data_IF_377390570205
#
_entry.id   IF_377390570205
#
_cell.length_a   1.000
_cell.length_b   1.000
_cell.length_c   1.000
_cell.angle_alpha   90.00
_cell.angle_beta   90.00
_cell.angle_gamma   90.00
#
_symmetry.space_group_name_H-M   'P 1'
#
loop_
_entity.id
_entity.type
_entity.pdbx_description
1 polymer ?
#
# COMPACT_ATOMS: atom_id res chain seq x y z
N UNK A 1 15.88 10.34 12.62
CA UNK A 1 15.40 9.55 13.36
C UNK A 1 14.16 9.01 13.39
N UNK A 2 14.15 7.95 12.64
CA UNK A 2 12.59 7.04 12.50
C UNK A 2 11.63 6.52 13.52
N UNK A 3 11.14 8.15 14.40
CA UNK A 3 10.46 7.51 15.43
C UNK A 3 8.91 8.01 14.63
N UNK A 4 8.09 6.56 15.16
CA UNK A 4 6.98 6.48 15.09
C UNK A 4 6.19 5.97 13.86
N UNK A 5 6.60 4.62 13.70
CA UNK A 5 5.23 4.37 12.80
C UNK A 5 3.62 4.03 13.97
N UNK A 6 3.01 5.00 13.60
CA UNK A 6 1.81 4.99 13.82
C UNK A 6 0.76 4.08 13.23
N UNK A 7 0.29 3.27 13.62
CA UNK A 7 -0.50 1.89 13.62
C UNK A 7 -1.79 2.31 13.72
N UNK A 8 -2.82 2.87 12.25
CA UNK A 8 -4.28 2.87 12.45
C UNK A 8 -4.75 1.47 11.82
N UNK A 9 -4.81 1.05 13.03
CA UNK A 9 -5.92 -0.08 13.09
C UNK A 9 -6.69 -1.20 14.00
N UNK A 10 -7.51 -0.56 14.10
CA UNK A 10 -8.59 -1.46 15.46
C UNK A 10 -8.94 -2.60 14.80
N UNK A 11 -8.20 -3.62 15.27
CA UNK A 11 -8.65 -4.87 14.55
C UNK A 11 -8.09 -6.17 15.07
N UNK A 12 -8.62 -7.22 16.16
CA UNK A 12 -7.89 -7.95 16.41
C UNK A 12 -6.96 -9.15 15.95
N UNK A 13 -5.45 -9.46 16.43
CA UNK A 13 -5.84 -10.88 15.73
C UNK A 13 -5.45 -11.23 16.98
N UNK A 14 -6.34 -12.57 16.76
CA UNK A 14 -6.22 -13.85 17.81
C UNK A 14 -4.96 -14.55 17.86
N UNK A 15 -4.50 -14.33 18.67
CA UNK A 15 -3.21 -15.41 19.33
C UNK A 15 -3.06 -17.09 19.12
N UNK A 16 -2.24 -17.78 18.84
CA UNK A 16 -2.37 -18.87 19.38
C UNK A 16 -2.42 -19.38 20.46
N UNK A 17 -3.23 -20.65 20.92
CA UNK A 17 -3.67 -20.80 22.28
C UNK A 17 -2.45 -21.29 22.77
N UNK A 18 -2.00 -20.48 24.11
CA UNK A 18 -0.92 -20.94 24.94
C UNK A 18 0.47 -20.13 25.03
N UNK A 19 0.70 -19.05 24.07
CA UNK A 19 1.37 -17.75 23.46
C UNK A 19 0.26 -16.95 24.52
N UNK A 20 0.92 -16.02 25.76
CA UNK A 20 -0.18 -14.92 25.97
C UNK A 20 -0.23 -14.13 25.01
N UNK A 21 -1.64 -13.21 25.17
CA UNK A 21 -2.07 -12.19 24.84
C UNK A 21 -1.01 -11.04 24.93
N UNK A 22 -0.87 -10.53 23.57
CA UNK A 22 0.40 -9.21 23.45
C UNK A 22 -0.54 -8.29 24.12
N UNK A 23 0.11 -7.39 24.41
CA UNK A 23 -0.15 -6.01 25.62
C UNK A 23 -1.19 -5.08 24.67
N UNK A 24 -2.62 -5.77 23.92
CA UNK A 24 -3.83 -5.23 23.36
C UNK A 24 -4.61 -5.85 23.34
N UNK A 25 -5.79 -5.81 24.58
CA UNK A 25 -6.81 -6.55 24.42
C UNK A 25 -7.67 -6.05 23.00
N UNK A 26 -7.93 -6.72 22.49
CA UNK A 26 -8.96 -7.03 21.63
C UNK A 26 -10.66 -7.99 21.60
N UNK A 27 -11.95 -7.85 21.79
CA UNK A 27 -12.88 -8.12 21.43
C UNK A 27 -13.76 -8.64 20.09
N UNK A 28 -13.74 -9.71 19.91
CA UNK A 28 -14.45 -9.97 18.19
C UNK A 28 -13.53 -9.70 17.13
N UNK A 29 -12.46 -10.81 16.66
CA UNK A 29 -12.18 -10.80 15.73
C UNK A 29 -13.00 -10.71 14.33
N UNK A 30 -12.90 -9.86 13.88
CA UNK A 30 -13.21 -9.59 12.21
C UNK A 30 -12.85 -10.23 11.89
N UNK A 31 -12.52 -10.96 10.57
CA UNK A 31 -10.94 -10.98 10.21
C UNK A 31 -9.78 -9.85 9.35
N UNK A 32 -8.94 -10.35 8.81
CA UNK A 32 -8.19 -9.46 7.93
C UNK A 32 -8.83 -8.37 7.36
N UNK A 33 -9.08 -7.12 7.96
CA UNK A 33 -9.85 -5.78 6.72
C UNK A 33 -9.31 -4.85 6.58
N UNK A 34 -8.55 -5.82 5.52
CA UNK A 34 -7.65 -4.81 4.80
C UNK A 34 -8.03 -3.52 3.76
N UNK A 35 -8.71 -3.91 3.27
CA UNK A 35 -9.22 -2.63 2.25
C UNK A 35 -9.56 -1.67 2.87
N UNK A 36 -10.38 -1.94 4.18
CA UNK A 36 -10.71 -0.62 5.14
C UNK A 36 -9.79 -0.09 5.89
N UNK A 37 -8.56 -0.97 6.64
CA UNK A 37 -7.72 -0.33 6.50
C UNK A 37 -6.78 0.68 5.69
N UNK A 38 -6.79 0.05 4.67
CA UNK A 38 -5.75 1.24 3.32
C UNK A 38 -6.53 2.53 2.79
N UNK A 39 -8.40 2.05 3.43
CA UNK A 39 -8.77 3.33 2.89
C UNK A 39 -8.72 4.19 4.18
N UNK A 40 -8.90 3.91 5.49
CA UNK A 40 -8.50 4.54 6.25
C UNK A 40 -7.24 5.47 6.72
N UNK A 41 -6.21 4.64 6.09
CA UNK A 41 -4.47 5.19 6.35
C UNK A 41 -4.48 6.19 5.76
N UNK A 42 -5.18 5.93 3.87
CA UNK A 42 -4.83 6.75 3.10
C UNK A 42 -5.70 8.16 2.68
N UNK A 43 -7.51 8.12 3.07
CA UNK A 43 -7.94 8.96 3.25
C UNK A 43 -7.92 9.59 4.29
N UNK A 44 -7.96 9.15 5.91
CA UNK A 44 -8.65 9.96 6.99
C UNK A 44 -7.29 10.11 7.06
N UNK A 45 -5.73 9.90 7.35
CA UNK A 45 -4.47 9.92 7.58
C UNK A 45 -3.47 10.51 6.84
N UNK A 46 -3.38 10.45 5.60
CA UNK A 46 -2.36 10.77 4.67
C UNK A 46 -2.68 11.93 3.99
N UNK A 47 -4.03 12.13 3.72
CA UNK A 47 -4.64 13.10 3.04
C UNK A 47 -4.20 14.38 2.82
N UNK A 48 -4.04 14.73 4.30
CA UNK A 48 -3.88 15.93 5.10
C UNK A 48 -2.72 16.28 5.04
N UNK A 49 -1.48 15.30 5.05
CA UNK A 49 -0.13 15.31 5.13
C UNK A 49 0.64 15.46 3.80
N UNK A 50 1.72 17.07 3.88
CA UNK A 50 2.27 17.09 3.13
C UNK A 50 3.57 16.39 2.89
N UNK A 51 3.73 16.54 1.57
CA UNK A 51 5.22 15.73 1.02
C UNK A 51 5.16 14.29 0.55
N UNK A 52 6.16 13.23 0.48
CA UNK A 52 6.01 11.86 0.37
C UNK A 52 5.77 10.95 1.17
N UNK A 53 4.41 10.24 0.88
CA UNK A 53 3.71 9.01 1.48
C UNK A 53 3.61 7.87 1.10
N UNK A 54 3.94 7.06 2.21
CA UNK A 54 4.06 5.79 1.56
C UNK A 54 3.22 4.99 2.87
N UNK A 55 3.03 3.97 2.23
CA UNK A 55 1.82 2.84 2.97
C UNK A 55 2.72 1.52 3.01
N UNK A 56 3.08 0.96 4.07
CA UNK A 56 4.10 -0.32 4.36
C UNK A 56 2.78 -1.09 4.61
N UNK A 57 2.55 -2.50 4.24
CA UNK A 57 1.69 -3.38 4.68
C UNK A 57 2.37 -4.66 4.79
N UNK A 58 2.18 -5.30 5.92
CA UNK A 58 2.60 -6.38 5.94
C UNK A 58 1.39 -7.67 6.46
N UNK A 59 1.41 -8.40 5.34
CA UNK A 59 0.13 -9.67 5.55
C UNK A 59 -0.04 -10.10 4.22
N UNK A 60 -0.72 -11.42 4.43
CA UNK A 60 -0.58 -12.42 2.91
C UNK A 60 -1.15 -12.10 2.00
N UNK A 61 -2.39 -10.96 2.19
CA UNK A 61 -2.97 -10.69 1.25
C UNK A 61 -4.19 -10.90 1.04
N UNK A 62 -5.03 -11.75 1.68
CA UNK A 62 -5.98 -12.23 1.88
C UNK A 62 -7.25 -11.51 2.74
N UNK A 63 -8.13 -10.85 2.35
CA UNK A 63 -9.01 -9.88 2.96
C UNK A 63 -10.09 -10.54 3.75
N UNK A 64 -10.41 -10.26 4.73
CA UNK A 64 -11.41 -11.45 5.45
C UNK A 64 -12.56 -10.42 5.90
N UNK A 65 -13.83 -9.57 5.16
CA UNK A 65 -14.67 -9.20 5.67
C UNK A 65 -14.91 -7.88 5.62
N UNK A 66 -13.71 -6.75 5.03
CA UNK A 66 -13.89 -5.32 4.61
C UNK A 66 -15.66 -5.09 4.16
N UNK A 67 -15.82 -3.94 4.89
CA UNK A 67 -16.95 -3.63 3.97
C UNK A 67 -16.94 -2.48 2.66
N UNK A 68 -15.41 -1.80 2.16
CA UNK A 68 -15.16 -1.08 1.43
C UNK A 68 -14.32 -2.56 0.17
N UNK A 69 -14.22 -2.57 -0.94
CA UNK A 69 -13.49 -3.18 -1.87
C UNK A 69 -12.10 -2.35 -2.33
N UNK A 70 -10.83 -3.62 -2.75
CA UNK A 70 -10.23 -3.05 -3.29
C UNK A 70 -10.38 -1.82 -4.53
N UNK A 71 -10.72 -1.61 -4.91
CA UNK A 71 -10.95 -0.27 -5.25
C UNK A 71 -11.50 1.00 -4.74
N UNK A 72 -11.72 1.30 -3.84
CA UNK A 72 -12.16 2.03 -3.11
C UNK A 72 -10.87 2.46 -1.98
N UNK A 73 -10.47 1.34 -1.65
CA UNK A 73 -8.94 1.55 -0.95
C UNK A 73 -7.64 1.84 -2.07
N UNK A 74 -7.58 1.55 -3.06
CA UNK A 74 -7.07 2.28 -4.18
C UNK A 74 -7.07 3.62 -4.38
N UNK A 75 -8.03 4.40 -4.70
CA UNK A 75 -9.13 5.64 -5.59
C UNK A 75 -8.33 5.99 -4.05
N UNK A 76 -8.63 5.66 -2.66
CA UNK A 76 -8.09 6.88 -1.55
C UNK A 76 -6.70 6.82 -1.59
N UNK A 77 -6.03 5.61 -1.79
CA UNK A 77 -4.48 5.77 -1.64
C UNK A 77 -3.97 6.80 -3.03
N UNK A 78 -4.88 6.76 -4.11
CA UNK A 78 -4.18 7.48 -5.36
C UNK A 78 -4.83 8.56 -5.11
N UNK A 79 -5.65 9.43 -4.57
CA UNK A 79 -6.76 10.89 -4.23
C UNK A 79 -5.52 11.29 -3.15
N UNK A 80 -4.38 10.25 -2.23
CA UNK A 80 -3.97 10.69 -1.16
C UNK A 80 -2.35 11.07 -1.66
N UNK A 81 -2.01 10.57 -2.71
CA UNK A 81 -0.67 10.24 -3.51
C UNK A 81 0.31 9.70 -2.60
N UNK A 82 -0.35 8.59 -2.02
CA UNK A 82 0.22 7.42 -1.18
C UNK A 82 0.80 6.59 -2.12
N UNK A 83 2.12 5.93 -1.50
CA UNK A 83 2.73 4.94 -2.54
C UNK A 83 2.69 3.42 -1.84
N UNK A 84 1.19 2.45 -2.09
CA UNK A 84 1.68 1.43 -1.41
C UNK A 84 2.75 -0.06 -1.52
N UNK A 85 3.44 -0.32 -0.68
CA UNK A 85 4.09 -1.70 -0.40
C UNK A 85 3.80 -2.52 0.17
N UNK A 86 3.79 -4.05 -0.26
CA UNK A 86 3.16 -4.87 0.24
C UNK A 86 4.80 -5.93 0.75
N UNK A 87 4.59 -6.02 1.67
CA UNK A 87 5.61 -7.14 2.41
C UNK A 87 4.52 -8.21 2.87
N UNK A 88 4.88 -9.47 1.84
CA UNK A 88 4.54 -10.68 2.21
C UNK A 88 4.61 -11.61 2.60
N UNK A 89 4.20 -11.74 3.69
CA UNK A 89 4.55 -13.19 4.33
C UNK A 89 3.55 -14.55 3.75
N UNK A 90 3.93 -15.12 2.96
CA UNK A 90 4.07 -16.50 2.72
C UNK A 90 5.03 -17.43 2.15
N UNK A 91 4.56 -18.43 2.73
CA UNK A 91 5.47 -19.65 3.12
C UNK A 91 6.01 -20.23 1.64
N UNK A 92 4.70 -20.17 1.20
CA UNK A 92 4.82 -20.63 -0.40
C UNK A 92 5.16 -19.90 -1.37
N UNK A 93 6.55 -20.74 -2.27
CA UNK A 93 7.01 -20.34 -3.16
C UNK A 93 5.88 -19.80 -4.61
N UNK A 94 5.04 -20.17 -4.68
CA UNK A 94 4.13 -19.85 -5.73
C UNK A 94 2.50 -19.40 -4.73
N UNK A 95 2.20 -18.23 -4.89
CA UNK A 95 1.02 -17.18 -4.75
C UNK A 95 -0.29 -18.03 -4.50
N UNK A 96 -0.65 -19.14 -4.04
CA UNK A 96 -1.87 -19.79 -4.20
C UNK A 96 -3.22 -18.84 -3.76
N UNK A 97 -3.48 -17.77 -4.18
CA UNK A 97 -4.68 -17.94 -3.78
C UNK A 97 -5.05 -15.96 -4.51
N UNK A 98 -6.08 -15.68 -4.17
CA UNK A 98 -6.52 -14.13 -5.22
C UNK A 98 -5.38 -13.00 -4.34
N UNK A 99 -5.22 -13.25 -3.16
CA UNK A 99 -4.67 -11.86 -1.89
C UNK A 99 -3.04 -11.69 -2.99
N UNK A 100 -2.56 -11.85 -3.59
CA UNK A 100 -1.23 -11.70 -4.35
C UNK A 100 -1.66 -10.97 -5.47
N UNK A 101 -2.58 -11.36 -6.25
CA UNK A 101 -2.52 -10.71 -7.06
C UNK A 101 -3.02 -9.65 -6.66
N UNK A 102 -4.17 -9.37 -5.69
CA UNK A 102 -4.79 -8.29 -5.64
C UNK A 102 -4.20 -7.08 -4.83
N UNK A 103 -2.97 -7.48 -4.66
CA UNK A 103 -1.66 -6.60 -3.91
C UNK A 103 -1.18 -6.15 -4.69
N UNK A 104 -0.57 -6.86 -5.84
CA UNK A 104 -0.07 -6.42 -6.81
C UNK A 104 -0.37 -5.44 -7.81
N UNK A 105 -2.19 -5.41 -8.00
CA UNK A 105 -2.75 -4.54 -8.63
C UNK A 105 -2.87 -3.30 -7.45
N UNK A 106 -3.22 -3.27 -6.48
CA UNK A 106 -2.39 -1.72 -5.55
C UNK A 106 -1.39 -1.06 -5.86
N UNK A 107 -0.28 -1.66 -5.29
CA UNK A 107 1.09 -1.33 -5.16
C UNK A 107 1.26 -0.66 -6.72
N UNK A 108 0.95 -1.65 -7.91
CA UNK A 108 1.41 -1.74 -9.41
C UNK A 108 0.81 0.05 -9.79
N UNK A 109 -0.80 -0.02 -9.26
CA UNK A 109 -1.25 1.31 -9.56
C UNK A 109 -0.92 2.73 -8.41
N UNK A 110 -0.60 2.38 -7.69
CA UNK A 110 0.06 3.37 -6.77
C UNK A 110 1.09 3.54 -6.68
N UNK A 111 2.02 3.05 -8.18
CA UNK A 111 3.70 3.29 -8.17
C UNK A 111 4.67 2.60 -7.03
N UNK A 112 4.06 1.66 -5.72
CA UNK A 112 4.80 0.90 -5.22
C UNK A 112 4.66 -0.76 -5.69
N UNK A 113 4.95 -1.47 -4.60
CA UNK A 113 5.60 -3.34 -5.48
C UNK A 113 5.19 -3.81 -4.20
N UNK A 114 4.87 -5.56 -4.62
CA UNK A 114 5.28 -6.55 -3.55
C UNK A 114 6.47 -6.95 -3.41
N UNK A 115 7.09 -7.30 -2.06
CA UNK A 115 8.06 -7.77 -2.01
C UNK A 115 7.72 -9.13 -1.36
N UNK A 116 7.92 -10.45 -1.28
CA UNK A 116 8.02 -11.49 -0.87
C UNK A 116 8.63 -11.74 0.65
N UNK A 117 8.54 -11.37 1.67
CA UNK A 117 9.45 -11.75 2.94
C UNK A 117 9.27 -13.01 3.41
N UNK A 118 8.29 -13.95 3.23
CA UNK A 118 7.89 -15.20 3.63
C UNK A 118 7.99 -15.00 5.00
N UNK A 119 8.37 -16.09 5.73
CA UNK A 119 8.72 -16.25 7.08
C UNK A 119 10.05 -15.81 7.72
N UNK A 120 10.73 -14.79 7.01
CA UNK A 120 12.28 -15.10 6.87
C UNK A 120 12.37 -13.57 8.02
N UNK A 121 12.84 -13.26 9.15
CA UNK A 121 13.35 -11.85 9.45
C UNK A 121 14.62 -11.19 8.31
N UNK A 122 15.27 -11.74 8.08
CA UNK A 122 16.80 -11.33 7.47
C UNK A 122 15.91 -10.67 5.69
N UNK A 123 15.20 -11.40 5.05
CA UNK A 123 14.04 -10.78 4.07
C UNK A 123 13.21 -9.64 4.34
N UNK A 124 12.74 -9.52 5.51
CA UNK A 124 12.07 -8.62 6.24
C UNK A 124 12.90 -7.28 5.99
N UNK A 125 13.68 -7.24 6.84
CA UNK A 125 14.84 -6.62 6.92
C UNK A 125 15.62 -6.11 5.52
N UNK A 126 16.07 -6.71 4.83
CA UNK A 126 16.32 -5.95 3.73
C UNK A 126 15.03 -5.68 2.81
N UNK A 127 13.72 -5.92 2.98
CA UNK A 127 12.56 -5.29 2.12
C UNK A 127 12.48 -3.80 2.87
N UNK A 128 12.48 -4.20 4.29
CA UNK A 128 12.47 -2.27 4.82
C UNK A 128 13.69 -1.34 3.92
N UNK A 129 14.81 -2.26 4.00
CA UNK A 129 16.20 -1.40 3.75
C UNK A 129 16.04 -0.82 2.03
N UNK A 130 15.49 -1.70 1.10
CA UNK A 130 14.80 -1.51 -0.18
C UNK A 130 13.92 -0.32 -0.46
N UNK A 131 13.01 -1.09 0.19
CA UNK A 131 11.50 0.16 0.09
C UNK A 131 12.45 1.84 0.83
N UNK A 132 12.91 1.59 1.92
CA UNK A 132 13.47 3.21 2.57
C UNK A 132 14.72 3.49 1.47
N UNK A 133 15.09 2.56 0.76
CA UNK A 133 16.08 3.49 -0.48
C UNK A 133 15.29 3.90 -1.46
N UNK A 134 14.45 3.27 -2.33
CA UNK A 134 13.73 3.22 -2.88
C UNK A 134 12.83 5.10 -2.79
N UNK A 135 12.12 5.25 -1.37
CA UNK A 135 11.44 6.20 -1.03
C UNK A 135 12.39 7.55 -1.31
N UNK A 136 13.51 7.17 -0.77
CA UNK A 136 15.02 8.04 -0.74
C UNK A 136 15.13 8.77 -2.32
N UNK A 137 15.09 7.88 -2.99
CA UNK A 137 15.76 7.96 -4.61
C UNK A 137 14.41 8.71 -5.49
N UNK A 138 13.34 9.10 -5.28
CA UNK A 138 12.29 9.27 -5.77
C UNK A 138 12.27 10.74 -6.54
N UNK A 139 12.38 10.40 -7.83
CA UNK A 139 12.20 11.50 -9.04
C UNK A 139 10.80 11.97 -9.10
N UNK A 140 10.79 13.56 -9.26
CA UNK A 140 9.63 14.54 -10.05
C UNK A 140 9.91 14.60 -11.27
N UNK A 141 8.65 14.46 -12.13
CA UNK A 141 8.54 14.64 -13.39
C UNK A 141 7.57 16.07 -13.65
N UNK A 142 7.35 17.06 -14.23
CA UNK A 142 6.54 17.48 -13.99
C UNK A 142 6.14 17.77 -15.28
N UNK A 143 4.95 17.57 -15.81
CA UNK A 143 4.07 17.87 -17.52
C UNK A 143 2.93 18.62 -17.19
N UNK A 144 2.36 19.26 -18.43
CA UNK A 144 1.25 19.69 -18.70
C UNK A 144 0.11 19.01 -19.02
N UNK A 145 -0.86 18.66 -18.51
CA UNK A 145 -1.83 17.77 -18.83
C UNK A 145 -2.82 18.60 -20.35
N UNK A 146 -2.78 17.68 -21.45
CA UNK A 146 -3.59 18.50 -22.39
C UNK A 146 -5.05 18.52 -22.44
N UNK A 147 -5.70 18.09 -21.13
CA UNK A 147 -7.04 17.83 -20.45
C UNK A 147 -6.86 18.88 -19.46
N UNK A 148 -7.70 20.55 -19.61
CA UNK A 148 -7.55 21.30 -18.17
C UNK A 148 -8.62 20.74 -17.70
N UNK A 149 -9.25 20.25 -17.94
CA UNK A 149 -10.54 20.35 -16.85
C UNK A 149 -10.66 20.07 -15.40
N UNK A 150 -11.13 20.45 -14.09
CA UNK A 150 -10.84 19.89 -13.11
C UNK A 150 -12.14 19.04 -12.67
N UNK A 151 -12.47 17.86 -12.86
CA UNK A 151 -13.13 16.83 -13.38
C UNK A 151 -13.58 16.16 -12.01
N UNK A 152 -12.48 16.03 -11.46
CA UNK A 152 -12.30 14.55 -10.59
C UNK A 152 -11.99 13.55 -11.29
N UNK A 153 -11.93 13.53 -12.33
CA UNK A 153 -11.69 12.58 -13.44
C UNK A 153 -10.22 11.71 -13.16
N UNK A 154 -10.35 10.30 -12.95
CA UNK A 154 -9.10 9.60 -13.28
C UNK A 154 -8.29 9.51 -14.69
N UNK A 155 -7.23 10.50 -14.52
CA UNK A 155 -6.22 10.20 -15.80
C UNK A 155 -4.97 9.57 -15.59
N UNK A 156 -4.64 8.85 -16.83
CA UNK A 156 -4.16 8.09 -17.31
C UNK A 156 -2.32 8.57 -17.55
N UNK A 157 -1.45 7.50 -16.41
CA UNK A 157 -0.09 8.22 -17.29
C UNK A 157 0.55 7.27 -17.31
N UNK A 158 1.89 7.31 -18.55
CA UNK A 158 2.73 6.45 -19.08
C UNK A 158 3.81 7.04 -19.18
N UNK A 159 4.81 6.86 -18.49
CA UNK A 159 6.48 6.93 -18.44
C UNK A 159 6.92 6.16 -19.69
N UNK A 160 7.63 6.73 -20.83
CA UNK A 160 8.21 5.86 -21.68
C UNK A 160 9.99 6.17 -21.40
N UNK A 161 10.57 4.84 -21.42
CA UNK A 161 11.99 5.52 -21.58
C UNK A 161 12.84 5.14 -22.32
N UNK A 162 13.97 5.55 -22.71
CA UNK A 162 14.75 5.25 -24.10
C UNK A 162 15.69 3.70 -23.34
N UNK A 163 15.82 2.89 -24.59
CA UNK A 163 16.69 1.75 -23.80
C UNK A 163 17.24 1.44 -22.66
N UNK A 164 16.97 0.09 -22.41
CA UNK A 164 17.83 -0.07 -20.87
C UNK A 164 17.13 0.33 -19.62
N UNK A 165 16.26 1.26 -19.00
CA UNK A 165 15.60 1.21 -17.94
C UNK A 165 14.31 1.49 -17.52
N UNK A 166 14.49 0.68 -16.42
CA UNK A 166 13.37 -0.02 -15.78
C UNK A 166 12.43 1.17 -15.11
N UNK A 167 11.38 1.25 -15.29
CA UNK A 167 10.80 2.81 -14.41
C UNK A 167 9.36 2.00 -13.56
N UNK A 168 9.50 2.60 -12.34
CA UNK A 168 7.96 2.09 -11.37
C UNK A 168 7.74 3.39 -11.16
N UNK A 169 6.28 3.70 -11.61
CA UNK A 169 5.68 5.09 -11.48
C UNK A 169 3.93 4.59 -10.82
N UNK A 170 3.62 5.62 -10.69
CA UNK A 170 1.98 5.71 -10.28
C UNK A 170 1.41 5.70 -11.87
N UNK A 171 0.41 4.62 -11.99
CA UNK A 171 -0.37 4.63 -13.09
C UNK A 171 -1.02 5.60 -13.75
N UNK A 172 -1.56 6.48 -12.67
CA UNK A 172 -2.52 7.44 -13.04
C UNK A 172 -3.10 8.45 -11.68
N UNK A 173 -3.60 9.32 -12.33
CA UNK A 173 -3.77 10.10 -10.91
C UNK A 173 -5.17 11.04 -11.12
N UNK A 174 -6.00 11.45 -9.97
CA UNK A 174 -7.36 11.93 -9.82
C UNK A 174 -7.33 13.12 -9.71
N UNK A 175 -8.04 14.15 -11.41
CA UNK A 175 -7.90 15.55 -11.56
C UNK A 175 -8.35 16.07 -10.14
N UNK A 176 -7.60 17.56 -10.09
CA UNK A 176 -8.00 18.48 -8.88
C UNK A 176 -9.82 18.70 -8.94
N UNK A 177 -10.62 18.53 -8.40
CA UNK A 177 -12.14 18.89 -8.37
C UNK A 177 -12.15 20.22 -7.79
N UNK A 178 -12.78 21.21 -8.70
CA UNK A 178 -12.45 22.74 -8.82
C UNK A 178 -14.22 22.71 -8.76
#
# INVERSE_FOLDING_TARGET
>A
GMEAAKINGGGAVGGLPGIGQGPVPISNPKGTLLYDAVFLAAHDKLHSEVGRKALILLTDGEDQGSQLRLQDALEAAQKSDAIVYVLLISDSGVAAGTGPGLMRKLCEETGGRVINVGNNRDKLEKAFDQVSTELRSQYSIGYTPSNGRHDGTFRKVEIKTKEGYKVQTRKGYYAATG
#
